data_IF_913778294468
#
_entry.id   IF_913778294468
#
_cell.length_a   1.000
_cell.length_b   1.000
_cell.length_c   1.000
_cell.angle_alpha   90.00
_cell.angle_beta   90.00
_cell.angle_gamma   90.00
#
_symmetry.space_group_name_H-M   'P 1'
#
loop_
_entity.id
_entity.type
_entity.pdbx_description
1 polymer ?
#
# COMPACT_ATOMS: atom_id res chain seq x y z
N UNK A 1 17.25 -4.02 -14.07
CA UNK A 1 17.98 -5.17 -13.25
C UNK A 1 18.51 -4.82 -11.94
N UNK A 2 18.21 -4.58 -11.00
CA UNK A 2 18.53 -4.70 -9.67
C UNK A 2 19.91 -6.09 -9.75
N UNK A 3 21.24 -5.56 -9.01
CA UNK A 3 22.45 -6.59 -9.09
C UNK A 3 22.25 -7.88 -9.07
N UNK A 4 23.33 -8.75 -8.90
CA UNK A 4 22.97 -10.13 -8.91
C UNK A 4 23.24 -10.70 -7.12
N UNK A 5 22.35 -9.80 -6.36
CA UNK A 5 22.30 -9.99 -4.64
C UNK A 5 20.97 -10.16 -3.89
N UNK A 6 20.64 -10.70 -3.42
CA UNK A 6 19.68 -10.68 -1.99
C UNK A 6 19.62 -9.23 -2.08
N UNK A 7 18.45 -8.51 -2.19
CA UNK A 7 17.57 -7.61 -1.99
C UNK A 7 16.68 -7.66 -0.91
N UNK A 8 16.38 -6.66 -0.39
CA UNK A 8 15.14 -6.78 0.89
C UNK A 8 14.36 -5.88 -0.12
N UNK A 9 13.18 -6.56 -0.37
CA UNK A 9 11.41 -5.75 -1.26
C UNK A 9 10.65 -5.56 -0.31
N UNK A 10 10.24 -4.36 0.12
CA UNK A 10 9.00 -4.17 0.94
C UNK A 10 7.85 -3.99 -0.43
N UNK A 11 6.86 -4.54 -0.01
CA UNK A 11 5.58 -4.51 -0.53
C UNK A 11 4.47 -3.74 0.20
N UNK A 12 3.78 -2.69 -0.21
CA UNK A 12 2.64 -2.61 0.54
C UNK A 12 1.27 -2.41 -0.56
N UNK A 13 0.11 -3.11 0.10
CA UNK A 13 -1.56 -2.88 -0.78
C UNK A 13 -2.75 -2.89 0.03
N UNK A 14 -3.48 -1.60 -0.77
CA UNK A 14 -5.08 -1.82 -0.22
C UNK A 14 -6.01 -1.89 -0.65
N UNK A 15 -6.64 -2.91 -0.41
CA UNK A 15 -7.56 -3.60 -1.21
C UNK A 15 -8.69 -3.42 -1.43
N UNK A 16 -9.59 -3.23 -2.52
CA UNK A 16 -10.92 -2.83 -3.02
C UNK A 16 -11.55 -3.03 -1.71
N UNK A 17 -11.57 -3.78 -1.15
CA UNK A 17 -12.43 -3.77 0.77
C UNK A 17 -12.21 -2.49 1.34
N UNK A 18 -11.33 -1.17 0.90
CA UNK A 18 -11.13 -0.49 1.51
C UNK A 18 -11.07 0.04 3.09
N UNK A 19 -10.33 -1.61 3.81
CA UNK A 19 -10.80 -1.22 5.34
C UNK A 19 -9.24 -0.85 5.87
N UNK A 20 -7.89 -1.12 4.57
CA UNK A 20 -6.60 -0.33 5.40
C UNK A 20 -5.14 -0.58 4.33
N UNK A 21 -4.37 -0.98 4.39
CA UNK A 21 -3.14 -0.90 4.10
C UNK A 21 -2.21 -1.94 4.71
N UNK A 22 -2.28 -3.07 3.62
CA UNK A 22 -1.35 -4.42 4.64
C UNK A 22 -0.04 -3.88 3.68
N UNK A 23 1.05 -4.11 4.56
CA UNK A 23 2.85 -4.43 4.24
C UNK A 23 3.58 -5.36 4.78
N UNK A 24 4.62 -5.94 3.87
CA UNK A 24 5.23 -7.15 3.91
C UNK A 24 6.77 -6.70 3.64
N UNK A 25 7.84 -7.06 4.16
CA UNK A 25 8.71 -7.12 3.76
C UNK A 25 9.29 -8.72 2.79
N UNK A 26 10.45 -8.76 2.20
CA UNK A 26 10.41 -10.19 2.05
C UNK A 26 12.22 -9.73 1.32
N UNK A 27 13.12 -11.58 1.45
CA UNK A 27 14.20 -10.90 1.41
C UNK A 27 14.54 -12.11 -0.41
N UNK A 28 14.85 -10.92 -1.79
CA UNK A 28 14.70 -12.00 -2.66
C UNK A 28 15.89 -11.49 -3.78
N UNK A 29 16.21 -12.25 -4.50
CA UNK A 29 17.11 -11.55 -5.68
C UNK A 29 16.05 -11.04 -7.18
N UNK A 30 14.74 -11.16 -7.15
CA UNK A 30 14.08 -10.96 -8.08
C UNK A 30 13.28 -11.95 -8.92
N UNK A 31 13.88 -13.41 -8.67
CA UNK A 31 13.08 -14.43 -9.30
C UNK A 31 12.42 -15.37 -8.05
N UNK A 32 13.70 -15.43 -7.00
CA UNK A 32 13.23 -16.76 -5.42
C UNK A 32 13.40 -15.92 -4.19
N UNK A 33 11.66 -15.88 -3.34
CA UNK A 33 11.88 -15.63 -2.33
C UNK A 33 12.65 -16.79 -1.39
N UNK A 34 14.20 -16.03 -0.68
CA UNK A 34 15.13 -16.24 0.53
C UNK A 34 14.78 -16.04 1.78
N UNK A 35 13.70 -14.90 2.01
CA UNK A 35 13.19 -15.02 3.09
C UNK A 35 11.81 -13.75 3.03
N UNK A 36 11.39 -13.81 4.92
CA UNK A 36 10.52 -13.01 4.95
C UNK A 36 10.50 -12.63 6.16
N UNK A 37 10.49 -11.02 6.14
CA UNK A 37 10.62 -10.07 7.02
C UNK A 37 9.59 -9.77 7.97
N UNK A 38 9.29 -8.29 8.76
CA UNK A 38 8.62 -7.97 9.24
C UNK A 38 6.58 -7.89 8.75
N UNK A 39 5.76 -7.96 8.86
CA UNK A 39 4.85 -7.55 8.47
C UNK A 39 3.96 -7.08 9.16
N UNK A 40 3.02 -5.80 8.47
CA UNK A 40 2.25 -4.90 9.31
C UNK A 40 0.91 -4.61 8.52
N UNK A 41 -0.18 -3.75 9.27
CA UNK A 41 -1.82 -3.81 9.19
C UNK A 41 -1.90 -2.09 9.73
N UNK A 42 -1.89 -1.17 8.87
CA UNK A 42 -2.71 0.31 9.04
C UNK A 42 -4.49 0.13 8.74
N UNK A 43 -5.14 0.50 9.50
CA UNK A 43 -6.60 0.13 9.11
C UNK A 43 -6.89 1.39 8.73
N UNK A 44 -8.01 1.74 7.94
CA UNK A 44 -8.33 3.18 7.75
C UNK A 44 -9.72 3.53 8.34
N UNK A 45 -9.34 5.44 9.23
CA UNK A 45 -10.52 5.53 9.76
C UNK A 45 -11.81 5.79 9.06
N UNK A 46 -12.76 5.27 9.94
CA UNK A 46 -14.26 5.24 9.50
C UNK A 46 -14.53 7.04 8.17
N UNK A 47 -13.69 7.96 8.98
CA UNK A 47 -13.57 9.35 7.83
C UNK A 47 -12.95 9.05 6.69
N UNK A 48 -11.67 8.64 6.76
CA UNK A 48 -11.41 8.12 5.70
C UNK A 48 -11.64 7.06 4.94
N UNK A 49 -12.24 5.79 5.47
CA UNK A 49 -13.28 5.01 4.37
C UNK A 49 -14.08 5.71 3.66
N UNK A 50 -15.16 6.81 4.18
CA UNK A 50 -16.39 7.77 3.74
C UNK A 50 -15.48 8.08 2.51
N UNK A 51 -14.43 8.86 2.20
CA UNK A 51 -13.61 9.84 1.62
C UNK A 51 -13.10 8.99 0.24
N UNK A 52 -12.61 7.57 0.79
CA UNK A 52 -12.59 6.44 -0.35
C UNK A 52 -13.46 6.17 -1.26
N UNK A 53 -14.64 5.75 -0.83
CA UNK A 53 -15.70 5.49 -1.19
C UNK A 53 -16.60 6.85 -1.75
N UNK A 54 -16.28 7.89 -1.16
CA UNK A 54 -17.03 8.89 -1.73
C UNK A 54 -16.59 8.98 -3.61
N UNK A 55 -15.23 8.13 -3.96
CA UNK A 55 -14.26 8.19 -5.41
C UNK A 55 -14.59 7.24 -6.24
N UNK A 56 -15.21 6.37 -5.52
CA UNK A 56 -15.61 5.04 -6.05
C UNK A 56 -16.20 5.39 -7.64
N UNK A 57 -16.38 5.04 -8.63
CA UNK A 57 -16.79 4.93 -9.83
C UNK A 57 -16.22 6.43 -10.64
N UNK A 58 -15.69 6.82 -9.96
CA UNK A 58 -14.89 8.38 -10.67
C UNK A 58 -13.78 8.06 -11.59
N UNK A 59 -13.79 8.72 -12.90
CA UNK A 59 -12.78 8.12 -13.92
C UNK A 59 -11.36 9.53 -13.11
N UNK A 60 -10.15 9.15 -14.16
CA UNK A 60 -8.91 10.13 -14.22
C UNK A 60 -9.04 11.22 -15.06
N UNK A 61 -8.83 12.38 -14.36
CA UNK A 61 -9.27 13.95 -14.68
C UNK A 61 -10.39 14.04 -13.53
N UNK A 62 -11.28 13.86 -12.74
CA UNK A 62 -12.17 14.38 -12.03
C UNK A 62 -11.75 14.59 -10.45
N UNK A 63 -12.04 15.16 -9.52
CA UNK A 63 -11.39 15.88 -8.47
C UNK A 63 -11.02 14.28 -7.73
N UNK A 64 -9.59 14.03 -7.85
CA UNK A 64 -9.67 12.51 -7.06
C UNK A 64 -8.56 13.11 -6.02
N UNK A 65 -8.77 14.65 -5.89
CA UNK A 65 -7.42 14.52 -4.45
C UNK A 65 -7.57 14.57 -2.97
N UNK A 66 -8.75 14.40 -2.53
CA UNK A 66 -8.74 13.46 -1.21
C UNK A 66 -9.23 12.47 -1.17
N UNK A 67 -8.46 11.81 -2.42
CA UNK A 67 -8.90 10.00 -2.05
C UNK A 67 -7.52 9.78 -2.71
N UNK A 68 -6.09 10.42 -2.98
CA UNK A 68 -5.19 10.25 -2.94
C UNK A 68 -4.42 10.66 -1.84
N UNK A 69 -4.83 11.76 -1.07
CA UNK A 69 -4.22 12.56 0.36
C UNK A 69 -4.31 11.44 1.00
N UNK A 70 -5.42 10.49 1.55
CA UNK A 70 -6.04 9.27 2.39
C UNK A 70 -5.01 8.01 1.85
N UNK A 71 -4.76 7.79 0.70
CA UNK A 71 -4.41 6.84 0.29
C UNK A 71 -2.84 6.60 0.59
N UNK A 72 -2.08 7.87 0.30
CA UNK A 72 -0.57 8.20 0.23
C UNK A 72 -0.16 8.37 1.47
N UNK A 73 -1.34 9.04 2.45
CA UNK A 73 -1.31 9.31 3.79
C UNK A 73 -1.30 7.60 4.42
N UNK A 74 -1.83 7.05 4.40
CA UNK A 74 -2.18 5.32 4.53
C UNK A 74 -0.98 4.85 4.29
N UNK A 75 -0.30 4.93 3.08
CA UNK A 75 0.91 3.64 2.78
C UNK A 75 2.42 4.55 3.13
N UNK A 76 2.60 5.59 3.50
CA UNK A 76 3.47 6.09 4.24
C UNK A 76 3.55 5.76 5.67
N UNK A 77 2.41 5.60 6.26
CA UNK A 77 2.12 5.33 8.06
C UNK A 77 2.53 4.38 8.05
N UNK A 78 1.94 3.51 6.62
CA UNK A 78 2.28 1.66 7.13
C UNK A 78 3.46 1.50 7.24
N UNK A 79 4.30 2.07 6.26
CA UNK A 79 6.10 2.10 6.06
C UNK A 79 6.75 2.63 7.50
N UNK A 80 6.46 3.31 8.24
CA UNK A 80 7.41 4.01 8.99
C UNK A 80 7.20 3.40 10.58
#
# INVERSE_FOLDING_TARGET
>A
MLGPGIIRALGAMSGTSLDGVDVAALDTDGERIAGFGPSGYRPYEPSEEAVLRAALGRWPGEDLAAAEEVVMRAHIEALS
#
